data_IF_613292240934
#
_entry.id   IF_613292240934
#
_cell.length_a   1.000
_cell.length_b   1.000
_cell.length_c   1.000
_cell.angle_alpha   90.00
_cell.angle_beta   90.00
_cell.angle_gamma   90.00
#
_symmetry.space_group_name_H-M   'P 1'
#
loop_
_entity.id
_entity.type
_entity.pdbx_description
1 polymer ?
#
# COMPACT_ATOMS: atom_id res chain seq x y z
N UNK A 1 -5.83 -11.18 -89.95
CA UNK A 1 -6.55 -11.20 -88.75
C UNK A 1 -5.68 -10.89 -87.92
N UNK A 2 -5.97 -9.87 -86.82
CA UNK A 2 -5.31 -9.71 -85.63
C UNK A 2 -5.92 -10.02 -84.47
N UNK A 3 -4.78 -10.74 -83.93
CA UNK A 3 -5.06 -10.93 -82.23
C UNK A 3 -5.00 -10.00 -81.66
N UNK A 4 -6.08 -9.48 -80.62
CA UNK A 4 -5.40 -8.44 -79.80
C UNK A 4 -5.78 -9.49 -77.85
N UNK A 5 -4.13 -9.09 -77.26
CA UNK A 5 -4.06 -9.53 -76.19
C UNK A 5 -4.43 -8.84 -75.60
N UNK A 6 -5.77 -8.92 -74.60
CA UNK A 6 -6.15 -7.88 -73.36
C UNK A 6 -4.73 -8.35 -72.29
N UNK A 7 -4.31 -7.70 -71.69
CA UNK A 7 -3.43 -7.14 -70.56
C UNK A 7 -4.61 -6.93 -68.97
N UNK A 8 -4.22 -8.33 -68.16
CA UNK A 8 -5.01 -8.08 -67.05
C UNK A 8 -3.74 -7.10 -66.40
N UNK A 9 -4.46 -6.00 -65.57
CA UNK A 9 -3.60 -5.29 -64.29
C UNK A 9 -4.20 -5.61 -63.17
N UNK A 10 -3.93 -6.56 -62.52
CA UNK A 10 -3.73 -6.84 -61.41
C UNK A 10 -3.61 -6.03 -60.21
N UNK A 11 -4.15 -5.10 -59.66
CA UNK A 11 -3.76 -4.07 -58.75
C UNK A 11 -3.88 -4.92 -56.89
N UNK A 12 -2.77 -5.10 -56.64
CA UNK A 12 -1.96 -5.31 -55.08
C UNK A 12 -2.63 -4.32 -54.54
N UNK A 13 -3.49 -4.68 -53.78
CA UNK A 13 -4.19 -3.59 -52.58
C UNK A 13 -3.33 -4.13 -51.18
N UNK A 14 -1.94 -3.55 -51.23
CA UNK A 14 -1.55 -3.59 -49.48
C UNK A 14 -2.21 -3.33 -48.60
N UNK A 15 -3.25 -3.69 -47.71
CA UNK A 15 -3.93 -3.30 -46.58
C UNK A 15 -2.26 -3.38 -45.64
N UNK A 16 -1.94 -2.15 -45.04
CA UNK A 16 -0.92 -1.59 -44.05
C UNK A 16 -1.67 -1.53 -42.95
N UNK A 17 -1.85 -2.72 -42.12
CA UNK A 17 -2.51 -2.87 -40.74
C UNK A 17 -1.34 -2.22 -39.67
N UNK A 18 -2.24 -1.01 -39.54
CA UNK A 18 -1.72 -0.12 -38.25
C UNK A 18 -1.93 -0.60 -37.04
N UNK A 19 -1.12 -1.45 -36.32
CA UNK A 19 -1.11 -1.57 -34.83
C UNK A 19 -0.70 -0.36 -34.13
N UNK A 20 -2.08 -0.16 -33.75
CA UNK A 20 -2.10 1.19 -32.87
C UNK A 20 -1.71 0.34 -31.26
N UNK A 21 -0.44 0.98 -31.39
CA UNK A 21 0.14 0.72 -29.93
C UNK A 21 -0.62 1.54 -28.54
N UNK A 22 -1.59 0.77 -27.75
CA UNK A 22 -2.51 0.52 -27.29
C UNK A 22 -1.41 1.29 -25.93
N UNK A 23 -1.06 2.73 -25.68
CA UNK A 23 -0.47 2.78 -24.54
C UNK A 23 -1.19 2.37 -23.30
N UNK A 24 0.09 1.33 -22.45
CA UNK A 24 -0.51 0.58 -21.94
C UNK A 24 -0.57 2.09 -20.70
N UNK A 25 -1.40 1.48 -19.82
CA UNK A 25 -2.56 1.82 -19.10
C UNK A 25 -1.21 1.69 -17.71
N UNK A 26 -1.34 3.04 -17.07
CA UNK A 26 0.34 3.18 -16.28
C UNK A 26 -0.33 2.85 -15.08
N UNK A 27 0.43 2.70 -13.69
CA UNK A 27 0.02 2.76 -12.29
C UNK A 27 -0.54 3.74 -11.86
N UNK A 28 -1.92 3.68 -11.65
CA UNK A 28 -2.89 4.77 -10.63
C UNK A 28 -3.45 4.35 -9.61
N UNK A 29 -3.02 5.27 -8.29
CA UNK A 29 -4.00 5.20 -6.77
C UNK A 29 -4.82 6.25 -6.75
N UNK A 30 -6.06 5.72 -6.04
CA UNK A 30 -6.61 7.00 -6.28
C UNK A 30 -7.13 6.58 -5.03
N UNK A 31 -7.26 7.49 -3.91
CA UNK A 31 -7.76 7.51 -2.72
C UNK A 31 -9.79 8.26 -2.29
N UNK A 32 -10.12 7.58 -2.18
CA UNK A 32 -12.07 7.81 -2.15
C UNK A 32 -12.72 8.11 -0.73
N UNK A 33 -12.90 9.26 -0.01
CA UNK A 33 -13.59 9.65 0.92
C UNK A 33 -15.19 10.10 0.34
N UNK A 34 -16.27 8.85 0.73
CA UNK A 34 -17.90 9.58 0.70
C UNK A 34 -17.67 10.38 1.15
N UNK A 35 -17.53 10.22 2.77
CA UNK A 35 -18.09 11.12 4.36
C UNK A 35 -16.86 12.30 4.66
N UNK A 36 -17.33 13.57 4.59
CA UNK A 36 -16.93 14.48 4.94
C UNK A 36 -15.40 14.19 6.52
N UNK A 37 -16.14 13.50 7.16
CA UNK A 37 -15.54 13.41 8.63
C UNK A 37 -14.56 12.70 8.66
N UNK A 38 -14.50 11.40 7.26
CA UNK A 38 -13.09 10.90 7.48
C UNK A 38 -11.73 11.66 6.81
N UNK A 39 -12.18 12.63 5.79
CA UNK A 39 -11.09 13.39 5.42
C UNK A 39 -9.64 13.36 6.12
N UNK A 40 -8.62 13.28 5.70
CA UNK A 40 -7.65 14.09 6.19
C UNK A 40 -7.14 12.35 7.94
N UNK A 41 -7.81 11.74 7.65
CA UNK A 41 -8.51 11.43 9.10
C UNK A 41 -7.71 9.71 8.56
N UNK A 42 -8.38 8.81 7.47
CA UNK A 42 -7.84 7.76 6.61
C UNK A 42 -9.10 8.05 4.76
N UNK A 43 -8.86 6.83 4.33
CA UNK A 43 -9.76 6.63 3.31
C UNK A 43 -10.33 5.79 3.23
N UNK A 44 -11.80 6.15 2.99
CA UNK A 44 -12.63 4.90 2.98
C UNK A 44 -12.34 3.86 1.89
N UNK A 45 -11.98 4.48 0.95
CA UNK A 45 -11.89 3.34 -0.22
C UNK A 45 -10.30 3.94 -0.94
N UNK A 46 -9.46 3.19 -1.28
CA UNK A 46 -8.63 3.36 -1.90
C UNK A 46 -8.38 2.26 -3.38
N UNK A 47 -8.17 2.46 -4.16
CA UNK A 47 -8.33 1.69 -5.51
C UNK A 47 -6.79 1.84 -6.79
N UNK A 48 -6.00 0.59 -7.00
CA UNK A 48 -4.96 0.55 -7.84
C UNK A 48 -5.19 0.19 -9.17
N UNK A 49 -4.80 0.28 -10.03
CA UNK A 49 -5.00 0.09 -11.36
C UNK A 49 -3.26 -0.28 -12.01
N UNK A 50 -3.04 -1.35 -12.75
CA UNK A 50 -1.93 -1.73 -13.08
C UNK A 50 -0.90 -2.09 -11.83
N UNK A 51 -1.20 -2.51 -10.83
CA UNK A 51 -0.40 -2.67 -9.80
C UNK A 51 1.44 -3.02 -10.28
N UNK A 52 2.46 -2.63 -9.59
CA UNK A 52 3.70 -3.31 -9.52
C UNK A 52 3.42 -4.90 -8.46
N UNK A 53 4.15 -4.40 -7.34
CA UNK A 53 4.83 -5.17 -6.55
C UNK A 53 3.89 -5.07 -5.30
N UNK A 54 2.93 -6.31 -5.14
CA UNK A 54 1.85 -6.39 -3.16
C UNK A 54 3.12 -6.83 -2.30
N UNK A 55 2.84 -5.71 -1.42
CA UNK A 55 3.63 -5.87 -0.17
C UNK A 55 2.82 -6.84 0.44
N UNK A 56 2.55 -7.65 1.21
CA UNK A 56 2.16 -7.89 2.31
C UNK A 56 3.05 -7.48 4.06
N UNK A 57 2.83 -7.33 5.05
CA UNK A 57 3.45 -7.50 6.24
C UNK A 57 2.78 -8.02 7.07
N UNK A 58 3.60 -8.87 7.87
CA UNK A 58 2.91 -9.58 8.64
C UNK A 58 2.83 -8.39 10.22
N UNK A 59 1.65 -8.56 11.01
CA UNK A 59 1.85 -7.76 12.34
C UNK A 59 3.30 -7.15 12.72
N UNK A 60 3.41 -5.88 13.17
CA UNK A 60 4.27 -5.16 13.47
C UNK A 60 4.37 -4.37 15.15
N UNK A 61 4.87 -4.74 15.53
CA UNK A 61 4.74 -4.26 16.86
C UNK A 61 6.24 -3.91 17.77
N UNK A 62 6.37 -3.44 18.80
CA UNK A 62 7.48 -3.12 19.62
C UNK A 62 8.55 -4.70 19.92
N UNK A 63 8.31 -5.67 19.04
CA UNK A 63 9.01 -6.52 19.57
C UNK A 63 10.66 -6.49 18.91
N UNK A 64 11.61 -5.89 20.05
CA UNK A 64 12.96 -6.12 20.16
C UNK A 64 13.86 -7.22 18.93
N UNK A 65 14.25 -6.17 17.50
CA UNK A 65 14.77 -6.92 16.92
C UNK A 65 15.84 -7.67 17.32
N UNK A 66 16.95 -7.15 18.75
CA UNK A 66 18.26 -7.21 18.77
C UNK A 66 18.00 -8.16 20.42
N UNK A 67 16.64 -8.18 20.72
CA UNK A 67 16.52 -9.16 22.00
C UNK A 67 16.45 -10.29 21.43
N UNK A 68 16.12 -11.27 23.11
CA UNK A 68 15.41 -12.52 22.70
C UNK A 68 13.92 -12.48 22.02
N UNK A 69 13.18 -14.05 21.98
CA UNK A 69 11.96 -13.85 21.63
C UNK A 69 10.74 -13.39 22.59
N UNK A 70 10.38 -12.43 22.66
CA UNK A 70 9.40 -11.74 23.14
C UNK A 70 9.77 -10.85 24.14
N UNK A 71 11.18 -10.61 23.77
CA UNK A 71 11.71 -8.91 24.05
C UNK A 71 10.33 -7.91 23.83
N UNK A 72 10.19 -7.33 24.61
CA UNK A 72 9.40 -5.99 23.81
C UNK A 72 10.37 -4.59 24.40
N UNK A 73 10.15 -3.74 23.33
CA UNK A 73 10.70 -2.24 23.99
C UNK A 73 9.98 -1.32 23.71
N UNK A 74 10.24 -0.60 24.86
CA UNK A 74 9.44 0.59 25.40
C UNK A 74 8.10 0.09 26.38
N UNK A 75 8.23 -0.71 27.46
CA UNK A 75 7.07 -1.50 28.14
C UNK A 75 6.41 0.10 28.84
N UNK A 76 5.60 -0.52 29.38
CA UNK A 76 4.17 0.40 29.41
C UNK A 76 4.01 1.92 28.85
N UNK A 77 4.57 2.24 27.70
CA UNK A 77 5.10 3.36 27.01
C UNK A 77 4.42 3.12 25.53
N UNK A 78 3.37 3.53 25.28
CA UNK A 78 2.53 3.07 24.37
C UNK A 78 2.60 4.30 22.62
N UNK A 79 3.29 5.75 23.09
CA UNK A 79 3.71 6.24 21.79
C UNK A 79 5.11 6.00 21.58
N UNK A 80 6.44 5.21 22.66
CA UNK A 80 7.29 4.43 22.27
C UNK A 80 7.30 3.33 21.45
N UNK A 81 6.36 2.42 21.87
CA UNK A 81 5.60 1.15 20.71
C UNK A 81 5.35 1.45 19.69
N UNK A 82 4.73 2.39 19.33
CA UNK A 82 3.78 3.26 18.50
C UNK A 82 4.57 3.38 17.22
N UNK A 83 5.79 4.42 17.73
CA UNK A 83 6.95 4.73 16.76
C UNK A 83 7.63 3.97 16.39
N UNK A 84 8.18 3.06 17.37
CA UNK A 84 9.12 1.56 17.15
C UNK A 84 8.04 0.86 15.84
N UNK A 85 7.51 0.69 16.39
CA UNK A 85 6.59 -0.18 15.16
C UNK A 85 6.55 0.12 13.29
N UNK A 86 6.29 2.17 13.56
CA UNK A 86 6.40 2.46 12.56
C UNK A 86 7.63 2.55 11.96
N UNK A 87 8.66 3.10 12.83
CA UNK A 87 10.15 3.14 12.12
C UNK A 87 10.31 1.56 11.77
N UNK A 88 9.91 0.51 12.13
CA UNK A 88 10.19 -1.03 11.64
C UNK A 88 9.64 -1.13 10.19
N UNK A 89 7.84 -0.82 10.21
CA UNK A 89 7.56 -0.86 8.71
C UNK A 89 8.13 -0.36 7.89
N UNK A 90 8.65 0.80 7.99
CA UNK A 90 9.51 2.18 7.12
C UNK A 90 10.42 0.93 6.83
N UNK A 91 11.30 0.78 7.46
CA UNK A 91 12.74 0.03 7.37
C UNK A 91 12.22 -1.71 6.33
N UNK A 92 11.36 -2.13 6.81
CA UNK A 92 10.67 -3.29 5.93
C UNK A 92 10.16 -2.85 4.87
N UNK A 93 9.65 -1.92 4.49
CA UNK A 93 9.22 -1.37 3.39
C UNK A 93 10.63 -1.24 2.22
N UNK A 94 11.32 -0.53 2.73
CA UNK A 94 12.77 -0.28 2.28
C UNK A 94 13.18 -0.99 1.57
N UNK A 95 13.51 -2.33 2.44
CA UNK A 95 14.29 -3.60 2.15
C UNK A 95 13.71 -4.07 0.64
N UNK A 96 12.18 -3.86 0.49
CA UNK A 96 11.52 -4.13 -0.60
C UNK A 96 11.13 -3.19 -2.18
N UNK A 97 12.05 -2.09 -1.63
CA UNK A 97 11.84 -1.09 -2.55
C UNK A 97 10.63 -0.30 -2.50
N UNK A 98 10.00 -0.64 -1.62
CA UNK A 98 8.50 0.45 -0.93
C UNK A 98 9.21 1.36 -0.10
N UNK A 99 7.90 2.23 0.12
CA UNK A 99 7.73 3.72 0.95
C UNK A 99 6.61 3.72 1.53
N UNK A 100 6.56 4.31 2.65
CA UNK A 100 5.23 5.07 3.27
C UNK A 100 4.03 5.43 2.31
N UNK A 101 4.44 5.88 1.05
CA UNK A 101 3.40 6.42 -0.05
C UNK A 101 2.93 5.51 -0.55
N UNK A 102 3.68 3.82 -0.43
CA UNK A 102 3.02 2.70 -1.20
C UNK A 102 1.88 1.80 -0.41
N UNK A 103 1.96 2.40 0.95
CA UNK A 103 0.69 1.97 1.80
C UNK A 103 -0.81 2.42 1.00
N UNK A 104 -1.43 1.26 0.81
CA UNK A 104 -2.53 1.58 0.32
C UNK A 104 -3.77 0.83 1.59
N UNK A 105 -3.25 -0.21 2.69
CA UNK A 105 -3.79 -0.52 4.05
C UNK A 105 -3.51 -0.29 4.90
N UNK A 106 -3.50 -0.29 6.60
CA UNK A 106 -3.56 -0.09 7.78
C UNK A 106 -4.48 -1.02 8.33
N UNK A 107 -4.19 -1.87 9.24
CA UNK A 107 -5.00 -2.34 10.22
C UNK A 107 -4.57 -2.08 11.47
N UNK A 108 -4.73 -1.33 12.69
CA UNK A 108 -4.42 -1.36 13.99
C UNK A 108 -4.87 -1.81 15.06
N UNK A 109 -4.46 -2.59 15.90
CA UNK A 109 -4.61 -3.17 16.21
C UNK A 109 -4.23 -2.69 18.08
N UNK A 110 -4.73 -2.48 19.27
CA UNK A 110 -4.59 -2.30 20.82
C UNK A 110 -4.95 -2.86 21.50
N UNK A 111 -4.28 -2.87 22.51
CA UNK A 111 -5.10 -3.66 24.17
C UNK A 111 -5.65 -2.74 24.86
N UNK A 112 -6.23 -1.24 24.66
CA UNK A 112 -6.70 -0.47 25.41
C UNK A 112 -6.91 0.78 24.16
N UNK A 113 -8.47 0.63 24.49
CA UNK A 113 -9.27 1.64 22.77
C UNK A 113 -8.63 3.07 23.70
N UNK A 114 -8.55 3.65 24.69
CA UNK A 114 -8.05 4.79 25.08
C UNK A 114 -6.74 5.51 24.23
N UNK A 115 -5.92 4.53 24.24
CA UNK A 115 -4.67 5.17 23.35
C UNK A 115 -5.29 5.41 21.38
N UNK A 116 -6.50 5.28 21.33
CA UNK A 116 -7.04 6.08 19.93
C UNK A 116 -6.36 6.40 19.17
N UNK A 117 -6.41 7.93 20.36
CA UNK A 117 -6.00 9.78 19.69
C UNK A 117 -4.37 9.64 19.48
N UNK A 118 -3.81 8.80 20.27
CA UNK A 118 -2.56 8.47 20.09
C UNK A 118 -1.85 7.72 19.10
N UNK A 119 -2.32 6.66 18.87
CA UNK A 119 -2.57 5.95 17.97
C UNK A 119 -2.57 6.55 16.21
N UNK A 120 -3.24 7.55 16.36
CA UNK A 120 -4.18 8.30 15.42
C UNK A 120 -2.76 9.45 14.89
N UNK A 121 -2.10 9.78 15.74
CA UNK A 121 -1.58 10.87 16.13
C UNK A 121 0.00 9.93 15.16
N UNK A 122 0.56 9.45 16.15
CA UNK A 122 1.59 8.53 15.71
C UNK A 122 1.74 7.71 14.22
N UNK A 123 0.19 7.41 13.91
CA UNK A 123 0.09 7.21 12.42
C UNK A 123 0.53 8.34 11.47
N UNK A 124 -0.20 9.24 11.67
CA UNK A 124 -0.29 10.54 10.84
C UNK A 124 1.05 11.23 10.71
N UNK A 125 1.77 11.01 11.75
CA UNK A 125 3.19 11.12 11.74
C UNK A 125 4.25 10.24 11.29
N UNK A 126 4.17 9.14 11.12
CA UNK A 126 5.09 7.83 10.48
C UNK A 126 4.88 8.05 8.67
N UNK A 127 3.02 8.42 8.05
CA UNK A 127 2.87 8.87 7.42
C UNK A 127 3.50 10.03 6.71
N UNK A 128 3.64 10.67 7.18
CA UNK A 128 4.63 12.14 6.89
C UNK A 128 4.28 13.09 5.98
N UNK A 129 2.16 13.19 6.10
CA UNK A 129 2.06 13.81 4.91
C UNK A 129 1.58 13.00 3.52
N UNK A 130 1.51 11.82 3.10
CA UNK A 130 1.73 10.95 2.89
C UNK A 130 0.03 10.56 2.31
N UNK A 131 -0.52 10.53 1.15
CA UNK A 131 -2.31 9.99 1.06
C UNK A 131 -2.57 9.04 2.23
N UNK A 132 -3.55 8.97 2.62
CA UNK A 132 -4.12 8.55 3.67
C UNK A 132 -4.55 7.22 3.17
N UNK A 133 -3.81 5.82 3.43
CA UNK A 133 -4.46 4.49 3.28
C UNK A 133 -5.92 4.20 3.89
N UNK A 134 -6.53 3.70 3.13
CA UNK A 134 -7.99 2.80 4.61
C UNK A 134 -7.21 2.43 5.65
N UNK A 135 -8.24 2.53 6.70
CA UNK A 135 -7.60 2.27 8.12
C UNK A 135 -8.57 1.48 8.73
N UNK A 136 -8.19 0.59 9.44
CA UNK A 136 -9.00 -0.17 10.49
C UNK A 136 -8.46 0.01 11.91
N UNK A 137 -9.17 0.56 12.88
CA UNK A 137 -8.76 0.47 14.17
C UNK A 137 -9.57 -0.51 15.19
N UNK A 138 -8.77 -1.42 15.79
CA UNK A 138 -9.42 -2.58 16.85
C UNK A 138 -8.88 -2.70 18.42
N UNK A 139 -9.80 -2.53 18.62
CA UNK A 139 -9.17 -3.10 20.71
C UNK A 139 -9.73 -4.53 21.07
N UNK A 140 -8.49 -5.50 21.09
CA UNK A 140 -8.07 -6.55 21.12
C UNK A 140 -8.08 -7.10 22.92
N UNK A 141 -7.64 -8.18 23.15
CA UNK A 141 -7.49 -8.40 24.56
C UNK A 141 -6.27 -8.65 24.61
N UNK A 142 -5.36 -8.80 23.99
CA UNK A 142 -4.31 -9.44 24.11
C UNK A 142 -3.47 -9.52 22.69
N UNK A 143 -2.24 -8.88 22.54
CA UNK A 143 -1.09 -9.54 21.54
C UNK A 143 -0.23 -10.40 21.90
N UNK A 144 0.54 -10.92 21.01
CA UNK A 144 1.16 -12.24 20.21
C UNK A 144 1.92 -12.02 21.94
N UNK A 145 2.66 -11.01 22.43
CA UNK A 145 3.83 -10.81 23.48
C UNK A 145 3.16 -10.28 24.99
N UNK A 146 2.84 -10.62 25.82
CA UNK A 146 2.87 -9.83 27.16
C UNK A 146 3.91 -8.46 26.81
N UNK A 147 3.00 -6.99 27.10
CA UNK A 147 3.38 -5.74 27.36
C UNK A 147 3.76 -5.14 26.25
N UNK A 148 3.09 -6.18 24.75
CA UNK A 148 2.67 -5.39 23.44
C UNK A 148 1.42 -4.59 23.67
N UNK A 149 1.52 -3.40 23.81
CA UNK A 149 0.12 -2.14 23.59
C UNK A 149 -0.21 -2.54 22.31
N UNK A 150 0.40 -2.47 20.92
CA UNK A 150 0.32 -2.00 19.80
C UNK A 150 0.66 -2.81 18.77
N UNK A 151 0.32 -3.19 17.74
CA UNK A 151 0.22 -3.95 16.58
C UNK A 151 0.15 -3.67 15.42
N UNK A 152 0.53 -3.45 14.17
CA UNK A 152 -0.15 -3.02 12.70
C UNK A 152 0.39 -3.75 12.09
N UNK A 153 -0.64 -3.92 11.19
CA UNK A 153 -1.14 -4.56 9.74
C UNK A 153 -0.50 -3.58 8.12
N UNK A 154 0.45 -4.08 7.60
CA UNK A 154 0.10 -2.83 6.59
C UNK A 154 0.35 -3.88 5.04
N UNK A 155 -0.66 -3.30 4.38
CA UNK A 155 -0.24 -3.70 2.62
C UNK A 155 0.05 -2.63 2.06
N UNK A 156 0.92 -2.53 0.83
CA UNK A 156 1.77 -1.43 0.06
C UNK A 156 1.65 -2.31 -0.89
N UNK A 157 1.64 -1.06 -1.95
CA UNK A 157 1.30 -1.27 -3.73
C UNK A 157 2.40 -0.84 -4.31
N UNK A 158 3.80 -0.96 -4.73
CA UNK A 158 4.35 -0.13 -5.81
C UNK A 158 4.23 -0.15 -7.06
N UNK A 159 4.73 1.33 -7.52
CA UNK A 159 4.75 1.73 -9.36
C UNK A 159 5.31 0.39 -9.89
N UNK A 160 6.21 -0.06 -9.41
CA UNK A 160 6.98 -0.93 -10.48
C UNK A 160 6.91 -2.19 -9.88
N UNK A 161 7.88 -3.43 -10.56
CA UNK A 161 7.65 -4.71 -10.37
C UNK A 161 8.86 -4.58 -9.14
#
# INVERSE_FOLDING_TARGET
MRSMTAMLLAASVLLTGGTQAQTAAGFEKKNYNYSEWTKGLFSEVVTVSHPGKIIFLAGVGAEDESGGRGAIRHLGDFDGQCRYAYDKIKRLLAAQGATMNDIVKVVTYVTDIRNQAQAGKCRAEALGGAPQPVHTFLNINQLAWPGMLVEVDVIAITKEP
#
